data_IF_001631349713
#
_entry.id   IF_001631349713
#
_cell.length_a   1.000
_cell.length_b   1.000
_cell.length_c   1.000
_cell.angle_alpha   90.00
_cell.angle_beta   90.00
_cell.angle_gamma   90.00
#
_symmetry.space_group_name_H-M   'P 1'
#
loop_
_entity.id
_entity.type
_entity.pdbx_description
1 polymer ?
#
# COMPACT_ATOMS: atom_id res chain seq x y z
N UNK A 1 -3.59 26.41 17.64
CA UNK A 1 -3.19 25.06 17.24
C UNK A 1 -4.43 24.51 15.88
N UNK A 2 -3.43 25.15 14.28
CA UNK A 2 -4.43 25.39 13.16
C UNK A 2 -4.27 23.96 12.90
N UNK A 3 -5.05 23.49 12.84
CA UNK A 3 -6.14 22.40 11.93
C UNK A 3 -5.38 22.07 10.69
N UNK A 4 -4.63 21.86 9.97
CA UNK A 4 -4.24 21.96 8.58
C UNK A 4 -5.47 20.99 8.06
N UNK A 5 -6.38 21.54 7.26
CA UNK A 5 -7.73 21.38 7.01
C UNK A 5 -7.21 20.68 5.75
N UNK A 6 -6.20 19.43 5.63
CA UNK A 6 -5.94 18.83 4.27
C UNK A 6 -7.19 18.37 3.40
N UNK A 7 -7.07 18.81 2.15
CA UNK A 7 -8.20 18.45 1.13
C UNK A 7 -8.28 16.83 1.06
N UNK A 8 -9.61 16.24 0.55
CA UNK A 8 -9.15 15.10 -0.14
C UNK A 8 -8.40 14.31 -0.69
N UNK A 9 -7.77 15.03 -1.89
CA UNK A 9 -6.63 14.96 -2.65
C UNK A 9 -5.72 14.58 -1.70
N UNK A 10 -5.09 15.67 -0.82
CA UNK A 10 -3.77 15.33 0.12
C UNK A 10 -3.78 14.41 0.81
N UNK A 11 -5.00 14.04 1.65
CA UNK A 11 -5.15 12.64 2.46
C UNK A 11 -5.43 11.91 1.59
N UNK A 12 -6.00 11.26 0.70
CA UNK A 12 -5.89 10.36 -0.16
C UNK A 12 -4.15 9.87 -0.67
N UNK A 13 -3.54 10.85 -1.16
CA UNK A 13 -2.04 11.00 -1.53
C UNK A 13 -1.32 10.53 -0.19
N UNK A 14 -1.44 11.13 0.74
CA UNK A 14 -0.75 10.51 1.67
C UNK A 14 -1.06 9.19 2.24
N UNK A 15 -2.16 9.08 2.37
CA UNK A 15 -2.81 7.46 2.38
C UNK A 15 -2.15 7.03 1.56
N UNK A 16 -1.79 6.80 0.03
CA UNK A 16 -1.87 5.83 -0.81
C UNK A 16 0.16 6.34 -0.55
N UNK A 17 1.01 7.06 0.04
CA UNK A 17 2.33 7.08 0.21
C UNK A 17 2.52 5.98 1.51
N UNK A 18 1.64 5.93 2.38
CA UNK A 18 1.78 4.77 3.10
C UNK A 18 1.39 3.13 2.75
N UNK A 19 0.85 3.24 2.06
CA UNK A 19 0.33 1.94 1.86
C UNK A 19 1.36 1.53 0.64
N UNK A 20 1.69 2.09 -0.15
CA UNK A 20 3.00 2.04 -1.01
C UNK A 20 4.55 1.36 -0.02
N UNK A 21 4.96 2.39 1.06
CA UNK A 21 5.94 1.51 1.86
C UNK A 21 5.25 0.30 2.96
N UNK A 22 3.60 0.35 3.09
CA UNK A 22 3.26 -1.27 3.44
C UNK A 22 3.54 -2.33 2.73
N UNK A 23 3.49 -2.16 1.65
CA UNK A 23 3.57 -3.22 0.27
C UNK A 23 4.68 -3.45 0.10
N UNK A 24 5.75 -2.60 0.17
CA UNK A 24 7.29 -2.90 0.18
C UNK A 24 7.85 -3.71 1.42
N UNK A 25 7.30 -3.22 2.64
CA UNK A 25 7.45 -4.29 3.76
C UNK A 25 7.38 -5.52 3.79
N UNK A 26 5.56 -5.60 3.57
CA UNK A 26 4.77 -6.51 3.10
C UNK A 26 5.50 -8.19 2.25
N UNK A 27 6.31 -7.22 0.80
CA UNK A 27 6.73 -8.20 0.36
C UNK A 27 8.24 -8.65 0.97
N UNK A 28 9.39 -7.81 1.71
CA UNK A 28 10.18 -8.12 2.26
C UNK A 28 9.84 -9.21 3.18
N UNK A 29 8.34 -9.17 4.11
CA UNK A 29 8.15 -10.26 5.04
C UNK A 29 7.88 -11.61 4.42
N UNK A 30 7.31 -11.51 2.77
CA UNK A 30 6.80 -12.66 2.26
C UNK A 30 8.72 -13.41 2.06
N UNK A 31 9.36 -13.01 1.43
CA UNK A 31 10.83 -13.06 0.87
C UNK A 31 11.62 -13.73 1.59
N UNK A 32 11.24 -12.78 3.64
CA UNK A 32 11.78 -13.43 4.87
C UNK A 32 11.64 -14.86 5.18
N UNK A 33 10.09 -14.78 5.23
CA UNK A 33 9.30 -15.84 6.12
C UNK A 33 9.24 -17.26 5.01
N UNK A 34 9.46 -16.79 3.58
CA UNK A 34 10.01 -17.96 2.69
C UNK A 34 11.21 -18.86 2.81
N UNK A 35 12.47 -17.78 2.97
CA UNK A 35 13.57 -18.29 3.17
C UNK A 35 14.08 -18.99 4.48
N UNK A 36 13.47 -18.20 5.65
CA UNK A 36 13.13 -19.00 6.84
C UNK A 36 13.00 -20.79 6.94
N UNK A 37 11.48 -20.64 5.99
CA UNK A 37 10.44 -21.84 5.71
C UNK A 37 11.74 -22.85 4.85
N UNK A 38 12.33 -22.54 4.26
CA UNK A 38 13.60 -23.54 3.24
C UNK A 38 14.54 -24.01 4.23
N UNK A 39 14.97 -23.03 4.67
CA UNK A 39 16.41 -23.53 6.16
C UNK A 39 15.87 -24.39 7.03
N UNK A 40 14.60 -24.04 7.86
CA UNK A 40 13.90 -25.04 8.44
C UNK A 40 12.98 -26.40 8.38
N UNK A 41 12.40 -26.49 6.68
CA UNK A 41 11.40 -27.42 6.59
C UNK A 41 11.65 -28.55 7.03
N UNK A 42 12.91 -29.51 7.28
CA UNK A 42 13.17 -30.38 7.53
C UNK A 42 12.87 -30.19 9.24
N UNK A 43 13.17 -29.73 9.52
CA UNK A 43 13.25 -29.70 11.13
C UNK A 43 11.49 -29.13 11.99
N UNK A 44 11.46 -28.26 11.33
CA UNK A 44 9.79 -27.63 11.75
C UNK A 44 9.20 -28.70 11.43
N UNK A 45 8.64 -29.85 10.39
CA UNK A 45 8.20 -31.14 10.29
C UNK A 45 8.30 -31.87 10.69
N UNK A 46 9.57 -32.22 11.74
CA UNK A 46 9.77 -32.92 13.27
C UNK A 46 9.11 -32.36 14.09
N UNK A 47 9.31 -30.91 14.51
CA UNK A 47 8.54 -30.49 15.84
C UNK A 47 7.12 -29.82 15.37
N UNK A 48 6.31 -30.44 14.12
CA UNK A 48 4.84 -30.36 13.90
C UNK A 48 4.72 -28.18 13.64
N UNK A 49 5.81 -27.85 13.68
CA UNK A 49 5.30 -26.51 13.64
C UNK A 49 5.06 -26.42 11.69
N UNK A 50 5.35 -26.90 11.21
CA UNK A 50 5.22 -26.69 9.47
C UNK A 50 3.95 -26.04 8.96
N UNK A 51 2.67 -26.24 9.43
CA UNK A 51 1.26 -26.10 9.23
C UNK A 51 1.27 -24.02 9.57
N UNK A 52 1.83 -24.12 10.75
CA UNK A 52 2.12 -22.58 11.45
C UNK A 52 2.44 -21.83 10.24
N UNK A 53 3.38 -21.96 10.21
CA UNK A 53 4.43 -20.84 9.40
C UNK A 53 4.13 -21.05 7.78
N UNK A 54 3.03 -22.38 7.04
CA UNK A 54 2.70 -22.25 5.64
C UNK A 54 1.35 -21.19 5.81
N UNK A 55 0.56 -20.99 6.86
CA UNK A 55 -0.57 -20.23 7.53
C UNK A 55 -0.10 -18.67 7.50
N UNK A 56 1.20 -18.65 8.04
CA UNK A 56 1.44 -17.18 7.93
C UNK A 56 2.11 -16.49 6.51
N UNK A 57 2.63 -17.67 5.89
CA UNK A 57 3.03 -17.62 4.21
C UNK A 57 1.54 -16.93 3.73
N UNK A 58 0.30 -18.00 3.61
CA UNK A 58 -0.74 -17.27 3.21
C UNK A 58 -0.96 -15.98 3.91
N UNK A 59 -1.12 -16.17 4.77
CA UNK A 59 -1.65 -14.59 4.70
C UNK A 59 -1.02 -13.76 4.78
N UNK A 60 0.17 -13.60 4.30
CA UNK A 60 1.42 -12.58 4.08
C UNK A 60 1.12 -12.50 2.47
N UNK A 61 0.89 -13.56 1.81
CA UNK A 61 0.49 -13.53 0.66
C UNK A 61 -0.93 -12.57 0.19
N UNK A 62 -2.28 -12.89 1.06
CA UNK A 62 -3.36 -12.35 0.76
C UNK A 62 -3.29 -10.77 0.99
N UNK A 63 -2.34 -10.83 1.87
CA UNK A 63 -2.46 -9.17 2.67
C UNK A 63 -1.59 -8.31 1.52
N UNK A 64 -0.45 -8.62 1.22
CA UNK A 64 0.31 -8.39 -0.42
C UNK A 64 -0.63 -8.20 -1.55
N UNK A 65 -1.55 -9.16 -1.93
CA UNK A 65 -2.65 -8.89 -2.70
C UNK A 65 -3.46 -7.64 -2.58
N UNK A 66 -4.04 -7.97 -1.20
CA UNK A 66 -4.88 -6.69 -0.81
C UNK A 66 -4.42 -5.40 -1.03
N UNK A 67 -2.95 -5.11 -0.93
CA UNK A 67 -2.36 -3.72 -0.56
C UNK A 67 -2.12 -3.49 -1.91
N UNK A 68 -1.77 -4.15 -2.93
CA UNK A 68 -1.75 -3.73 -4.36
C UNK A 68 -3.18 -3.56 -4.93
N UNK A 69 -4.28 -4.28 -4.53
CA UNK A 69 -5.44 -3.93 -4.95
C UNK A 69 -5.86 -2.51 -4.68
N UNK A 70 -5.51 -2.73 -3.44
CA UNK A 70 -6.06 -1.02 -2.66
C UNK A 70 -5.03 -0.19 -3.07
N UNK A 71 -4.03 -0.12 -3.31
CA UNK A 71 -2.90 1.21 -4.32
C UNK A 71 -3.73 1.40 -5.48
N UNK A 72 -4.16 0.21 -6.41
CA UNK A 72 -4.75 0.64 -7.39
C UNK A 72 -5.82 1.27 -7.71
N UNK A 73 -7.22 0.92 -6.55
CA UNK A 73 -7.91 2.04 -6.36
C UNK A 73 -8.16 3.22 -5.81
N UNK A 74 -6.85 3.71 -5.02
CA UNK A 74 -6.75 5.04 -4.69
C UNK A 74 -5.67 5.58 -5.76
N UNK A 75 -5.23 5.05 -6.63
CA UNK A 75 -4.18 5.75 -7.97
C UNK A 75 -5.43 6.30 -8.54
N UNK A 76 -6.40 5.45 -8.97
CA UNK A 76 -7.85 6.36 -10.05
C UNK A 76 -8.51 6.92 -8.94
N UNK A 77 -8.47 7.19 -7.94
CA UNK A 77 -9.29 8.26 -6.93
C UNK A 77 -8.88 9.30 -7.15
N UNK A 78 -7.39 9.32 -6.90
CA UNK A 78 -6.12 10.39 -6.98
C UNK A 78 -6.44 11.07 -8.43
N UNK A 79 -6.40 10.38 -9.41
CA UNK A 79 -7.25 10.78 -10.45
C UNK A 79 -8.27 11.99 -10.70
N UNK A 80 -9.20 10.81 -10.26
CA UNK A 80 -10.51 11.59 -10.43
C UNK A 80 -10.76 13.13 -9.26
N UNK A 81 -9.56 13.26 -8.11
CA UNK A 81 -9.55 13.79 -7.83
C UNK A 81 -8.58 15.11 -7.70
N UNK A 82 -7.90 14.80 -8.61
CA UNK A 82 -6.93 15.68 -9.36
C UNK A 82 -7.82 17.14 -9.67
N UNK A 83 -7.31 18.12 -8.79
CA UNK A 83 -7.78 19.23 -8.88
C UNK A 83 -7.99 19.61 -10.90
N UNK A 84 -9.00 20.24 -11.69
CA UNK A 84 -8.18 20.50 -12.82
C UNK A 84 -7.38 21.68 -12.95
N UNK A 85 -6.47 21.68 -13.75
CA UNK A 85 -5.12 22.28 -13.90
C UNK A 85 -6.00 23.92 -14.57
N UNK A 86 -5.82 24.82 -13.53
CA UNK A 86 -7.10 25.65 -14.44
C UNK A 86 -6.78 26.28 -15.56
N UNK A 87 -7.45 25.86 -16.24
CA UNK A 87 -7.84 26.70 -17.50
C UNK A 87 -9.36 27.00 -17.36
N UNK A 88 -8.89 28.32 -17.15
CA UNK A 88 -9.64 29.90 -17.35
C UNK A 88 -9.11 31.08 -17.17
N UNK A 89 -8.17 31.59 -17.66
CA UNK A 89 -8.28 32.43 -18.77
C UNK A 89 -8.78 34.06 -18.57
N UNK A 90 -7.76 34.85 -18.96
CA UNK A 90 -8.20 36.27 -18.77
C UNK A 90 -9.42 36.91 -19.48
N UNK A 91 -10.11 37.79 -18.18
CA UNK A 91 -11.06 38.91 -18.90
C UNK A 91 -10.55 40.23 -18.31
N UNK A 92 -10.18 41.31 -18.99
CA UNK A 92 -9.18 42.47 -18.59
C UNK A 92 -9.46 43.41 -17.87
N UNK A 93 -9.36 44.26 -17.81
CA UNK A 93 -9.59 45.87 -17.38
C UNK A 93 -8.76 46.89 -18.19
N UNK A 94 -9.22 47.24 -19.11
CA UNK A 94 -8.44 48.38 -20.31
C UNK A 94 -9.06 49.78 -18.95
N UNK A 95 -8.27 50.15 -18.48
CA UNK A 95 -8.60 52.01 -17.69
C UNK A 95 -7.35 52.79 -17.71
#
# INVERSE_FOLDING_TARGET
MSADTKTPFERVNDTLAQLKEMRHYSKNNVERLTAQWLLFDGELKKLKQAANIEALMTRQGELHDALEAEISALEELVVQLQPAAEEDAGGGTVH
#
